data_IF_850244670829
#
_entry.id   IF_850244670829
#
_cell.length_a   1.000
_cell.length_b   1.000
_cell.length_c   1.000
_cell.angle_alpha   90.00
_cell.angle_beta   90.00
_cell.angle_gamma   90.00
#
_symmetry.space_group_name_H-M   'P 1'
#
loop_
_entity.id
_entity.type
_entity.pdbx_description
1 polymer ?
#
# COMPACT_ATOMS: atom_id res chain seq x y z
N UNK A 1 19.70 -5.32 -14.49
CA UNK A 1 19.91 -5.19 -12.69
C UNK A 1 21.19 -4.71 -12.01
N UNK A 2 22.40 -4.65 -13.19
CA UNK A 2 23.53 -4.37 -12.83
C UNK A 2 23.37 -3.06 -12.38
N UNK A 3 22.65 -2.08 -12.60
CA UNK A 3 21.63 -0.63 -12.36
C UNK A 3 20.98 -0.65 -11.40
N UNK A 4 20.21 -1.43 -10.90
CA UNK A 4 18.98 -1.44 -10.11
C UNK A 4 19.32 -2.18 -8.63
N UNK A 5 18.51 -0.68 -7.51
CA UNK A 5 18.68 -0.98 -6.27
C UNK A 5 17.48 -2.14 -6.11
N UNK A 6 17.94 -3.12 -5.38
CA UNK A 6 16.62 -4.29 -4.80
C UNK A 6 16.44 -4.31 -3.61
N UNK A 7 15.33 -4.19 -3.09
CA UNK A 7 14.73 -4.37 -1.90
C UNK A 7 13.82 -5.88 -1.51
N UNK A 8 14.87 -6.64 -0.45
CA UNK A 8 14.21 -8.21 -0.54
C UNK A 8 13.46 -8.27 0.62
N UNK A 9 11.91 -7.90 0.37
CA UNK A 9 11.05 -8.43 1.92
C UNK A 9 10.84 -9.66 1.67
N UNK A 10 10.15 -10.32 3.05
CA UNK A 10 9.98 -11.77 3.33
C UNK A 10 8.46 -12.26 2.52
N UNK A 11 7.42 -11.60 2.67
CA UNK A 11 5.96 -12.00 1.47
C UNK A 11 5.75 -10.92 0.60
N UNK A 12 5.47 -11.21 -0.54
CA UNK A 12 4.62 -10.39 -1.42
C UNK A 12 3.75 -9.62 -0.55
N UNK A 13 3.20 -8.60 -0.54
CA UNK A 13 2.01 -7.99 -0.54
C UNK A 13 0.86 -7.97 -1.01
N UNK A 14 1.40 -8.33 -2.59
CA UNK A 14 -0.06 -8.46 -3.14
C UNK A 14 -0.58 -9.92 -2.78
N UNK A 15 0.07 -11.00 -2.66
CA UNK A 15 -0.57 -12.18 -2.57
C UNK A 15 -0.70 -12.94 -1.07
N UNK A 16 -1.99 -13.30 -1.28
CA UNK A 16 -2.40 -14.15 0.09
C UNK A 16 -1.49 -15.06 0.76
N UNK A 17 -1.10 -14.93 1.76
CA UNK A 17 -0.35 -15.83 3.00
C UNK A 17 -1.09 -16.64 3.78
N UNK A 18 -1.15 -17.52 3.47
CA UNK A 18 -1.73 -19.00 4.79
C UNK A 18 -0.67 -18.63 5.87
N UNK A 19 -1.69 -18.53 6.88
CA UNK A 19 -1.28 -18.23 8.54
C UNK A 19 -0.90 -19.30 9.62
N UNK A 20 -0.10 -19.64 9.86
CA UNK A 20 -0.27 -20.03 11.43
C UNK A 20 0.63 -21.35 11.20
N UNK A 21 1.74 -21.02 10.12
CA UNK A 21 3.15 -21.89 9.79
C UNK A 21 4.35 -21.16 10.52
N UNK A 22 4.45 -20.08 11.12
CA UNK A 22 5.39 -19.46 11.85
C UNK A 22 5.89 -20.61 13.31
N UNK A 23 7.22 -21.23 13.26
CA UNK A 23 6.95 -21.80 14.66
C UNK A 23 8.78 -20.96 15.25
N UNK A 24 9.04 -21.19 16.46
CA UNK A 24 9.85 -21.33 17.14
C UNK A 24 11.58 -21.05 16.22
N UNK A 25 11.60 -21.95 15.04
CA UNK A 25 12.61 -22.49 14.44
C UNK A 25 12.60 -21.75 12.84
N UNK A 26 11.18 -21.63 12.70
CA UNK A 26 11.33 -21.10 10.90
C UNK A 26 9.84 -20.73 10.53
N UNK A 27 9.94 -19.94 9.61
CA UNK A 27 9.17 -19.34 9.11
C UNK A 27 8.57 -19.67 7.79
N UNK A 28 7.47 -19.70 7.38
CA UNK A 28 7.13 -20.54 5.42
C UNK A 28 7.01 -19.05 4.76
N UNK A 29 7.50 -19.34 3.28
CA UNK A 29 6.96 -17.83 2.26
C UNK A 29 6.21 -19.06 1.62
N UNK A 30 5.23 -18.19 0.67
CA UNK A 30 4.93 -18.99 -0.37
C UNK A 30 5.20 -18.84 -1.81
N UNK A 31 5.36 -19.19 -2.55
CA UNK A 31 5.23 -19.05 -4.30
C UNK A 31 4.76 -19.75 -4.98
N UNK A 32 4.45 -19.98 -6.38
CA UNK A 32 4.13 -20.75 -7.30
C UNK A 32 4.07 -21.98 -7.02
N UNK A 33 4.80 -22.73 -6.72
CA UNK A 33 5.48 -24.21 -6.35
C UNK A 33 4.72 -24.34 -5.21
N UNK A 34 4.11 -23.54 -4.33
CA UNK A 34 3.88 -23.91 -2.85
C UNK A 34 4.49 -23.02 -1.68
N UNK A 35 4.28 -24.03 -0.44
CA UNK A 35 4.91 -23.64 0.57
C UNK A 35 6.40 -24.03 0.76
N UNK A 36 7.64 -22.96 1.15
CA UNK A 36 8.40 -23.31 1.26
C UNK A 36 9.48 -22.51 3.13
N UNK A 37 9.22 -23.38 3.91
CA UNK A 37 9.68 -23.34 4.80
C UNK A 37 10.82 -22.97 4.84
N UNK A 38 11.27 -22.04 6.04
CA UNK A 38 12.64 -21.62 5.69
C UNK A 38 13.18 -20.62 7.31
N UNK A 39 14.03 -21.98 7.63
CA UNK A 39 15.33 -21.57 8.82
C UNK A 39 15.92 -20.38 8.70
N UNK A 40 16.25 -19.78 9.43
CA UNK A 40 17.73 -19.09 9.01
C UNK A 40 18.68 -18.50 8.31
N UNK A 41 18.92 -20.14 8.85
CA UNK A 41 19.95 -20.70 7.68
C UNK A 41 19.85 -20.81 5.93
N UNK A 42 18.63 -21.32 6.12
CA UNK A 42 17.98 -21.15 4.56
C UNK A 42 18.03 -20.04 3.99
N UNK A 43 17.26 -19.16 4.94
CA UNK A 43 16.75 -17.98 4.39
C UNK A 43 18.32 -16.59 3.97
N UNK A 44 19.22 -16.90 5.09
CA UNK A 44 20.55 -16.52 4.63
C UNK A 44 21.37 -16.70 3.43
N UNK A 45 20.98 -18.58 3.00
CA UNK A 45 21.91 -18.45 1.96
C UNK A 45 20.94 -18.07 1.03
N UNK A 46 19.74 -17.85 0.48
CA UNK A 46 19.02 -17.21 -0.15
C UNK A 46 19.59 -15.47 -0.24
N UNK A 47 19.93 -15.21 0.39
CA UNK A 47 20.16 -13.58 0.67
C UNK A 47 21.29 -13.32 0.22
N UNK A 48 22.53 -14.59 0.30
CA UNK A 48 23.92 -14.69 -0.04
C UNK A 48 23.92 -14.85 -1.75
N UNK A 49 22.44 -15.72 -2.17
CA UNK A 49 22.47 -15.93 -3.77
C UNK A 49 21.89 -14.56 -4.53
N UNK A 50 21.11 -14.43 -3.74
CA UNK A 50 20.16 -12.90 -4.62
C UNK A 50 20.94 -11.47 -4.27
N UNK A 51 21.66 -11.32 -3.36
CA UNK A 51 22.69 -9.81 -3.13
C UNK A 51 21.70 -8.60 -3.37
N UNK A 52 21.19 -8.76 -2.68
CA UNK A 52 20.51 -7.83 -2.88
C UNK A 52 20.80 -6.39 -2.23
N UNK A 53 20.76 -5.02 -2.77
CA UNK A 53 21.20 -3.96 -1.71
C UNK A 53 20.64 -3.74 -0.11
N UNK A 54 19.52 -3.70 -0.32
CA UNK A 54 18.75 -4.17 1.05
C UNK A 54 17.83 -5.49 1.07
N UNK A 55 17.63 -5.93 2.64
CA UNK A 55 16.87 -6.89 2.76
C UNK A 55 16.25 -6.79 4.45
N UNK A 56 14.83 -7.15 4.61
CA UNK A 56 14.56 -7.76 5.69
C UNK A 56 14.86 -8.34 6.28
N UNK A 57 15.08 -8.48 7.63
CA UNK A 57 15.27 -9.67 8.67
C UNK A 57 14.11 -10.50 8.55
N UNK A 58 14.44 -11.96 8.43
CA UNK A 58 13.37 -13.01 9.08
C UNK A 58 11.93 -12.51 10.00
N UNK A 59 10.51 -12.72 10.20
CA UNK A 59 9.84 -12.03 11.22
C UNK A 59 8.94 -12.92 11.25
N UNK A 60 7.96 -13.17 12.54
CA UNK A 60 6.74 -13.77 13.09
C UNK A 60 6.16 -12.99 12.40
N UNK A 61 5.21 -12.21 11.75
CA UNK A 61 4.72 -11.46 10.77
C UNK A 61 3.52 -11.59 11.87
N UNK A 62 2.72 -13.12 11.51
CA UNK A 62 1.67 -13.74 11.63
C UNK A 62 0.69 -13.22 13.20
N UNK A 63 0.22 -12.15 13.52
CA UNK A 63 -0.41 -11.49 14.39
C UNK A 63 -1.52 -10.69 13.92
N UNK A 64 -1.63 -10.09 12.89
CA UNK A 64 -3.15 -9.51 12.66
C UNK A 64 -4.09 -10.16 12.55
N UNK A 65 -4.29 -11.44 13.26
CA UNK A 65 -5.38 -11.99 13.44
C UNK A 65 -6.52 -11.76 14.59
N UNK A 66 -7.53 -11.58 14.37
CA UNK A 66 -8.54 -10.83 15.59
C UNK A 66 -8.72 -11.61 16.45
N UNK A 67 -8.32 -11.22 17.88
CA UNK A 67 -8.50 -11.93 19.00
C UNK A 67 -6.73 -12.84 19.30
N UNK A 68 -5.75 -12.37 18.36
CA UNK A 68 -4.12 -12.44 19.48
C UNK A 68 -3.95 -12.54 20.50
N UNK A 69 -3.99 -13.48 21.20
CA UNK A 69 -3.54 -13.59 22.45
C UNK A 69 -2.13 -12.36 23.04
N UNK A 70 -2.43 -11.98 23.89
CA UNK A 70 -1.35 -10.89 24.34
C UNK A 70 0.14 -12.76 24.58
N UNK A 71 0.38 -13.54 25.17
CA UNK A 71 0.89 -14.14 24.78
C UNK A 71 1.66 -14.32 22.91
N UNK A 72 0.47 -14.65 22.26
CA UNK A 72 1.31 -15.10 21.22
C UNK A 72 2.28 -13.53 20.69
N UNK A 73 1.29 -12.53 20.95
CA UNK A 73 1.76 -11.19 20.24
C UNK A 73 3.12 -11.19 21.14
N UNK A 74 3.36 -11.42 22.49
CA UNK A 74 4.76 -11.41 22.78
C UNK A 74 5.90 -12.35 22.24
N UNK A 75 5.24 -13.13 21.78
CA UNK A 75 5.91 -14.45 21.18
C UNK A 75 6.33 -13.82 20.24
N UNK A 76 5.68 -13.23 19.08
CA UNK A 76 6.13 -12.68 18.08
C UNK A 76 7.15 -11.79 18.05
N UNK A 77 7.25 -10.94 18.70
CA UNK A 77 8.12 -10.16 19.05
C UNK A 77 9.88 -10.62 19.38
N UNK A 78 9.64 -11.93 20.71
CA UNK A 78 10.61 -12.40 20.42
C UNK A 78 11.36 -13.42 19.46
N UNK A 79 10.59 -14.14 19.05
CA UNK A 79 10.94 -14.86 17.72
C UNK A 79 11.50 -13.79 16.66
N UNK A 80 10.85 -12.90 16.62
CA UNK A 80 11.53 -11.93 15.32
C UNK A 80 12.80 -11.35 15.86
N UNK A 81 13.13 -10.74 17.25
CA UNK A 81 14.50 -10.68 17.81
C UNK A 81 15.51 -11.59 17.73
N UNK A 82 14.89 -13.01 17.75
CA UNK A 82 15.88 -14.23 17.90
C UNK A 82 16.26 -14.04 16.77
N UNK A 83 15.35 -14.09 15.63
CA UNK A 83 16.15 -14.44 14.11
C UNK A 83 17.01 -13.23 13.76
N UNK A 84 16.40 -12.10 14.03
CA UNK A 84 17.41 -10.95 13.50
C UNK A 84 18.96 -11.26 14.08
N UNK A 85 18.88 -11.38 15.96
CA UNK A 85 20.63 -11.44 16.27
C UNK A 85 20.79 -12.89 15.39
N UNK A 86 20.23 -13.99 15.21
CA UNK A 86 20.78 -15.06 14.08
C UNK A 86 21.03 -15.03 12.80
N UNK A 87 20.31 -13.50 12.15
CA UNK A 87 20.78 -13.38 10.73
C UNK A 87 21.95 -12.28 11.00
N UNK A 88 21.93 -11.61 11.86
CA UNK A 88 23.03 -10.57 11.95
C UNK A 88 24.30 -11.46 12.11
N UNK A 89 24.74 -12.36 13.24
CA UNK A 89 25.63 -13.38 13.29
C UNK A 89 25.98 -14.10 11.77
N UNK A 90 24.85 -14.46 11.29
CA UNK A 90 25.26 -15.21 10.00
C UNK A 90 26.20 -14.04 8.73
N UNK A 91 25.40 -13.17 8.72
CA UNK A 91 25.51 -11.75 7.88
C UNK A 91 27.53 -11.17 7.95
N UNK A 92 27.11 -10.93 9.22
CA UNK A 92 28.69 -10.48 9.58
C UNK A 92 29.64 -11.40 9.08
N UNK A 93 29.62 -12.61 9.36
CA UNK A 93 30.14 -14.01 8.40
C UNK A 93 30.37 -14.17 6.89
N UNK A 94 29.41 -13.44 6.40
CA UNK A 94 29.55 -13.82 4.88
C UNK A 94 30.06 -12.26 4.03
N UNK A 95 31.13 -12.80 3.60
CA UNK A 95 31.89 -11.87 2.46
C UNK A 95 30.74 -11.05 1.26
N UNK A 96 30.11 -12.02 0.96
CA UNK A 96 28.76 -11.91 -0.09
C UNK A 96 27.86 -11.06 0.46
N UNK A 97 27.81 -10.72 1.71
CA UNK A 97 26.69 -9.79 2.07
C UNK A 97 27.35 -8.36 2.63
N UNK A 98 28.59 -8.05 2.50
CA UNK A 98 29.58 -7.03 2.79
C UNK A 98 28.81 -5.79 2.22
N UNK A 99 28.58 -5.60 1.24
CA UNK A 99 27.77 -4.78 0.65
C UNK A 99 26.64 -4.40 0.43
N UNK A 100 25.62 -5.64 1.57
CA UNK A 100 24.17 -5.73 1.34
C UNK A 100 24.08 -5.14 3.22
N UNK A 101 22.78 -4.05 2.98
CA UNK A 101 22.30 -3.77 4.26
C UNK A 101 21.12 -4.64 4.95
N UNK A 102 20.85 -5.14 5.79
CA UNK A 102 19.88 -5.13 6.29
C UNK A 102 18.33 -4.45 6.93
N UNK A 103 17.43 -5.00 7.46
CA UNK A 103 16.50 -4.07 7.65
C UNK A 103 15.90 -5.24 9.03
N UNK A 104 15.97 -4.57 10.28
CA UNK A 104 15.21 -4.81 11.10
C UNK A 104 13.46 -4.82 11.20
N UNK A 105 13.02 -5.76 11.48
CA UNK A 105 11.71 -5.98 11.85
C UNK A 105 10.97 -5.41 13.11
N UNK A 106 9.85 -4.74 13.22
CA UNK A 106 9.10 -4.06 14.38
C UNK A 106 7.56 -4.61 14.14
N UNK A 107 7.38 -5.81 15.35
CA UNK A 107 6.26 -6.90 15.09
C UNK A 107 5.90 -6.12 16.51
N UNK A 108 4.80 -6.79 16.92
CA UNK A 108 3.69 -6.40 17.77
C UNK A 108 1.79 -6.27 17.84
N UNK A 109 1.71 -6.60 16.94
CA UNK A 109 -0.18 -6.44 16.51
C UNK A 109 -0.26 -5.40 16.91
N UNK A 110 -1.59 -5.84 17.67
CA UNK A 110 -2.35 -4.36 18.08
C UNK A 110 -2.05 -4.16 19.51
N UNK A 111 -1.12 -4.44 20.39
CA UNK A 111 -0.74 -4.04 21.19
C UNK A 111 0.52 -3.33 21.88
N UNK A 112 0.08 -1.85 22.24
CA UNK A 112 1.01 -0.87 22.31
C UNK A 112 2.30 -1.10 23.00
N UNK A 113 2.53 -1.87 24.16
CA UNK A 113 3.50 -2.23 25.02
C UNK A 113 4.83 -3.01 24.18
N UNK A 114 3.91 -4.09 23.39
CA UNK A 114 4.77 -5.02 22.52
C UNK A 114 5.26 -4.47 21.11
N UNK A 115 4.65 -3.38 20.54
CA UNK A 115 4.63 -2.46 19.35
C UNK A 115 6.43 -1.59 19.66
N UNK A 116 6.07 -1.35 21.44
CA UNK A 116 6.94 0.03 21.61
C UNK A 116 8.34 -0.72 21.95
N UNK A 117 8.32 -2.14 22.71
CA UNK A 117 9.52 -2.73 23.29
C UNK A 117 10.20 -3.77 21.82
N UNK A 118 8.93 -4.07 20.63
CA UNK A 118 9.83 -4.48 19.52
C UNK A 118 10.71 -3.32 18.99
N UNK A 119 10.55 -2.17 18.77
CA UNK A 119 10.85 -0.97 18.36
C UNK A 119 12.30 -0.81 18.77
N UNK A 120 12.35 -0.33 20.54
CA UNK A 120 13.08 -0.32 21.13
C UNK A 120 14.28 -1.13 21.01
N UNK A 121 13.48 -2.36 21.58
CA UNK A 121 15.11 -3.59 21.51
C UNK A 121 15.23 -3.73 19.55
N UNK A 122 14.69 -3.61 18.27
CA UNK A 122 15.34 -3.62 17.28
C UNK A 122 16.27 -2.87 17.20
N UNK A 123 15.94 -1.51 17.44
CA UNK A 123 17.07 -0.23 17.70
C UNK A 123 18.22 -0.35 18.41
N UNK A 124 18.50 -1.35 18.84
CA UNK A 124 19.64 -1.74 19.53
C UNK A 124 20.66 -2.57 19.13
N UNK A 125 20.24 -2.83 17.69
CA UNK A 125 20.80 -3.83 16.91
C UNK A 125 21.43 -3.22 15.85
N UNK A 126 22.59 -3.36 15.19
CA UNK A 126 23.22 -2.83 13.89
C UNK A 126 22.68 -2.55 12.11
N UNK A 127 21.41 -2.57 12.71
CA UNK A 127 20.24 -2.28 11.45
C UNK A 127 20.57 -1.28 10.41
N UNK A 128 20.27 -1.21 9.01
CA UNK A 128 20.38 0.08 8.41
C UNK A 128 18.99 0.77 8.66
N UNK A 129 18.12 0.02 8.59
CA UNK A 129 16.50 0.91 8.75
C UNK A 129 15.83 -0.16 9.30
N UNK A 130 14.18 -0.35 9.51
CA UNK A 130 13.17 -0.65 9.98
C UNK A 130 11.77 -1.06 9.02
N UNK A 131 11.91 -1.75 9.13
CA UNK A 131 10.18 -2.39 8.44
C UNK A 131 9.13 -2.56 9.14
N UNK A 132 7.96 -1.72 9.97
CA UNK A 132 7.30 -2.00 9.86
C UNK A 132 6.25 -3.03 9.49
N UNK A 133 5.86 -3.70 10.30
CA UNK A 133 4.94 -5.22 9.67
C UNK A 133 3.81 -5.10 10.93
N UNK A 134 2.74 -5.93 9.94
CA UNK A 134 1.59 -6.19 10.98
C UNK A 134 0.33 -4.76 10.97
N UNK A 135 0.72 -3.95 9.98
CA UNK A 135 -0.46 -2.85 9.94
C UNK A 135 -1.45 -3.11 8.71
N UNK A 136 -1.05 -3.55 8.08
CA UNK A 136 -2.15 -3.99 7.21
C UNK A 136 -3.24 -4.51 6.62
N UNK A 137 -3.93 -4.58 7.72
CA UNK A 137 -5.33 -5.52 7.74
C UNK A 137 -6.15 -4.30 8.10
N UNK A 138 -6.76 -4.91 7.51
CA UNK A 138 -8.83 -4.40 7.11
C UNK A 138 -9.33 -4.42 8.83
N UNK A 139 -8.70 -5.32 9.59
CA UNK A 139 -9.66 -5.53 10.82
C UNK A 139 -8.40 -4.29 11.88
N UNK A 140 -8.11 -3.81 11.53
CA UNK A 140 -6.81 -2.96 12.47
C UNK A 140 -7.83 -1.84 12.55
N UNK A 141 -8.21 -0.90 13.36
CA UNK A 141 -8.95 0.57 13.03
C UNK A 141 -7.84 1.37 13.00
N UNK A 142 -7.94 2.17 11.59
CA UNK A 142 -7.86 3.27 11.51
C UNK A 142 -6.63 4.01 12.40
N UNK A 143 -7.40 4.78 13.19
CA UNK A 143 -7.41 5.09 14.43
C UNK A 143 -5.85 4.73 15.02
N UNK A 144 -5.99 3.39 15.37
CA UNK A 144 -4.99 2.93 16.09
C UNK A 144 -4.08 2.44 15.60
N UNK A 145 -4.25 2.18 14.08
CA UNK A 145 -3.14 2.21 13.30
C UNK A 145 -1.85 3.37 13.51
N UNK A 146 -2.81 4.23 13.56
CA UNK A 146 -1.79 5.36 13.28
C UNK A 146 -1.65 5.97 14.62
N UNK A 147 -1.54 5.76 15.73
CA UNK A 147 -1.49 5.58 17.06
C UNK A 147 0.03 4.63 17.52
N UNK A 148 -0.57 3.93 16.98
CA UNK A 148 0.72 2.57 17.19
C UNK A 148 2.24 2.87 16.13
N UNK A 149 1.82 3.52 15.54
CA UNK A 149 2.85 3.79 14.14
C UNK A 149 3.59 5.35 14.80
N UNK A 150 3.11 5.64 15.53
CA UNK A 150 3.62 7.49 15.99
C UNK A 150 4.20 6.97 17.02
N UNK A 151 3.63 5.79 17.55
CA UNK A 151 4.06 5.69 19.37
C UNK A 151 6.05 4.54 18.65
N UNK A 152 5.57 3.81 17.72
CA UNK A 152 7.04 3.21 17.22
C UNK A 152 7.81 4.00 17.04
N UNK A 153 7.15 5.27 15.59
CA UNK A 153 8.21 5.79 15.07
C UNK A 153 9.16 6.82 15.95
N UNK A 154 8.37 6.56 17.31
CA UNK A 154 9.03 8.08 18.50
C UNK A 154 10.42 7.33 18.89
N UNK A 155 10.56 5.84 19.18
CA UNK A 155 11.60 5.10 19.61
C UNK A 155 12.68 4.37 18.67
N UNK A 156 12.43 4.97 17.15
CA UNK A 156 13.36 4.55 16.41
C UNK A 156 13.80 6.08 15.65
N UNK A 157 15.42 5.52 15.46
CA UNK A 157 16.29 6.68 15.39
C UNK A 157 16.19 7.24 14.02
N UNK A 158 16.19 8.73 14.44
CA UNK A 158 15.59 10.05 13.38
C UNK A 158 16.53 9.59 11.72
N UNK A 159 17.75 9.16 11.98
CA UNK A 159 18.97 9.02 10.86
C UNK A 159 18.32 7.49 10.04
N UNK A 160 17.66 7.19 10.25
CA UNK A 160 17.68 5.50 9.89
C UNK A 160 16.21 5.52 9.20
N UNK A 161 15.71 5.18 7.84
CA UNK A 161 14.55 5.04 7.30
C UNK A 161 13.31 4.02 7.62
N UNK A 162 12.21 4.32 7.85
CA UNK A 162 11.13 3.17 7.98
C UNK A 162 10.59 2.65 7.02
N UNK A 163 10.33 1.66 6.74
CA UNK A 163 9.49 1.41 5.30
C UNK A 163 8.67 0.42 5.99
N UNK A 164 7.14 0.67 5.73
CA UNK A 164 6.13 0.21 6.04
C UNK A 164 5.78 -0.64 5.43
N UNK A 165 4.89 -2.00 5.87
CA UNK A 165 4.58 -2.74 4.97
C UNK A 165 3.06 -2.70 4.75
N UNK A 166 2.38 -3.67 3.39
CA UNK A 166 1.17 -3.71 3.53
C UNK A 166 0.24 -2.34 3.30
N UNK A 167 0.80 -1.09 3.45
CA UNK A 167 -0.09 -0.24 3.04
C UNK A 167 0.45 0.41 2.05
N UNK A 168 -0.53 0.73 0.84
CA UNK A 168 -0.63 1.67 -0.24
C UNK A 168 -1.33 2.25 -0.68
N UNK A 169 -2.74 2.48 0.12
CA UNK A 169 -3.44 3.42 -0.97
C UNK A 169 -3.08 4.94 0.33
N UNK A 170 -3.67 5.83 -1.34
CA UNK A 170 -3.04 6.99 -0.97
C UNK A 170 -3.78 7.92 0.06
N UNK A 171 -4.48 7.57 1.13
CA UNK A 171 -5.15 8.40 2.19
C UNK A 171 -4.45 7.83 3.22
N UNK A 172 -4.10 6.16 2.92
CA UNK A 172 -3.56 5.33 3.81
C UNK A 172 -2.48 6.07 3.99
N UNK A 173 -1.66 6.17 2.90
CA UNK A 173 -0.06 6.91 3.00
C UNK A 173 0.23 8.24 3.65
N UNK A 174 -0.98 8.75 3.12
CA UNK A 174 -0.88 10.14 3.82
C UNK A 174 -1.00 10.04 4.61
N UNK A 175 -1.69 9.72 5.83
CA UNK A 175 -1.73 9.34 7.18
C UNK A 175 0.04 8.65 8.08
N UNK A 176 0.39 7.70 7.20
CA UNK A 176 1.37 7.24 7.58
C UNK A 176 2.76 7.88 7.51
N UNK A 177 2.93 9.26 6.40
CA UNK A 177 4.00 9.83 5.97
C UNK A 177 3.67 10.78 7.34
N UNK A 178 2.55 10.83 7.28
CA UNK A 178 2.43 12.02 8.99
C UNK A 178 2.41 11.35 10.44
N UNK A 179 2.67 10.36 10.17
CA UNK A 179 2.98 9.05 11.55
C UNK A 179 4.59 9.41 11.70
N UNK A 180 5.14 9.65 10.61
CA UNK A 180 6.87 9.52 10.75
C UNK A 180 7.51 8.02 9.70
N UNK A 181 6.64 8.06 8.64
CA UNK A 181 7.03 6.70 8.10
C UNK A 181 7.98 7.69 6.41
N UNK A 182 8.59 6.53 5.83
CA UNK A 182 9.25 7.20 4.78
C UNK A 182 9.75 6.29 3.63
N UNK A 183 9.21 5.05 3.71
CA UNK A 183 9.28 4.17 2.30
C UNK A 183 7.83 3.44 2.66
N UNK A 184 7.45 2.91 1.69
CA UNK A 184 5.96 2.14 1.17
C UNK A 184 6.25 1.44 -0.01
N UNK A 185 5.74 0.54 0.06
CA UNK A 185 5.36 -0.70 -0.81
C UNK A 185 4.51 -0.13 -2.29
N UNK A 186 4.93 -0.82 -3.43
CA UNK A 186 4.24 -0.11 -4.48
C UNK A 186 3.56 -0.57 -5.14
N UNK A 187 2.34 -1.83 -4.34
CA UNK A 187 1.72 -2.77 -4.79
C UNK A 187 0.04 -2.44 -5.05
N UNK A 188 -0.35 -1.31 -4.36
CA UNK A 188 -1.28 -0.87 -4.85
C UNK A 188 -2.03 -0.70 -6.39
N UNK A 189 -0.97 0.02 -6.99
CA UNK A 189 -0.94 0.29 -8.76
C UNK A 189 -1.39 -0.97 -9.46
N UNK A 190 -0.52 -1.95 -8.85
CA UNK A 190 -0.60 -3.50 -9.35
C UNK A 190 -1.77 -3.84 -9.07
N UNK A 191 -2.34 -4.19 -8.16
CA UNK A 191 -3.91 -4.64 -7.39
C UNK A 191 -4.96 -4.09 -8.32
N UNK A 192 -4.40 -2.33 -8.64
CA UNK A 192 -5.51 -1.57 -9.36
C UNK A 192 -5.76 -2.49 -11.00
N UNK A 193 -4.30 -2.47 -11.35
CA UNK A 193 -4.28 -3.17 -12.80
C UNK A 193 -5.19 -4.25 -12.96
N UNK A 194 -4.55 -5.33 -12.25
CA UNK A 194 -5.39 -6.59 -12.04
C UNK A 194 -6.99 -6.37 -11.93
N UNK A 195 -7.29 -5.43 -11.41
CA UNK A 195 -8.91 -5.51 -11.38
C UNK A 195 -9.42 -4.71 -12.58
N UNK A 196 -8.42 -4.57 -13.83
CA UNK A 196 -9.00 -3.76 -15.21
C UNK A 196 -9.52 -2.19 -14.72
N UNK A 197 -8.60 -1.32 -13.46
CA UNK A 197 -8.72 -0.23 -13.13
C UNK A 197 -7.94 0.30 -13.34
N UNK A 198 -7.98 1.89 -13.95
CA UNK A 198 -7.07 2.98 -13.83
C UNK A 198 -7.25 3.84 -12.78
N UNK A 199 -6.14 4.29 -12.01
CA UNK A 199 -5.95 5.14 -10.88
C UNK A 199 -6.27 6.61 -11.86
N UNK A 200 -6.88 7.42 -10.71
CA UNK A 200 -8.01 8.76 -11.45
C UNK A 200 -7.78 9.83 -10.34
N UNK A 201 -7.47 9.06 -9.16
CA UNK A 201 -7.56 10.61 -8.14
C UNK A 201 -6.24 11.63 -8.38
N UNK A 202 -7.21 12.84 -8.21
CA UNK A 202 -5.99 14.31 -8.06
C UNK A 202 -5.41 14.14 -6.98
N UNK A 203 -3.70 14.54 -7.45
CA UNK A 203 -2.89 15.33 -6.38
C UNK A 203 -1.96 16.90 -6.84
N UNK A 204 -3.12 17.22 -7.96
CA UNK A 204 -2.11 18.86 -7.97
C UNK A 204 -2.91 19.48 -7.28
N UNK A 205 -1.42 20.15 -6.29
CA UNK A 205 -1.86 21.30 -5.72
C UNK A 205 -1.53 22.65 -6.61
N UNK A 206 -2.58 23.39 -6.49
CA UNK A 206 -2.08 24.49 -7.79
C UNK A 206 -1.30 25.54 -6.56
N UNK A 207 -0.27 26.16 -7.16
CA UNK A 207 0.54 27.60 -6.32
C UNK A 207 -0.53 28.52 -6.24
N UNK A 208 -1.48 28.48 -6.35
CA UNK A 208 -2.86 30.09 -6.26
C UNK A 208 -3.97 29.61 -6.32
N UNK A 209 -4.16 30.00 -5.39
CA UNK A 209 -5.82 30.16 -4.43
C UNK A 209 -6.52 30.79 -5.86
N UNK A 210 -6.31 32.05 -6.43
CA UNK A 210 -7.29 32.73 -7.20
C UNK A 210 -7.76 32.07 -8.73
N UNK A 211 -6.86 31.37 -9.64
CA UNK A 211 -7.09 30.82 -10.67
C UNK A 211 -7.84 29.26 -10.37
N UNK A 212 -8.21 29.06 -9.17
CA UNK A 212 -9.04 27.80 -9.40
C UNK A 212 -10.52 28.27 -8.62
N UNK A 213 -10.88 28.98 -9.39
CA UNK A 213 -11.87 30.03 -9.46
C UNK A 213 -13.34 29.28 -10.59
N UNK A 214 -13.45 27.94 -10.08
CA UNK A 214 -14.52 27.10 -10.66
C UNK A 214 -15.68 27.37 -9.22
N UNK A 215 -17.38 27.86 -9.26
CA UNK A 215 -17.90 28.27 -8.87
C UNK A 215 -18.40 27.44 -7.51
N UNK A 216 -18.11 27.66 -6.45
CA UNK A 216 -18.10 27.20 -4.99
C UNK A 216 -19.92 27.57 -4.94
N UNK A 217 -21.00 26.29 -5.34
CA UNK A 217 -22.16 26.44 -4.82
C UNK A 217 -22.35 25.65 -3.60
N UNK A 218 -22.56 26.65 -2.33
CA UNK A 218 -22.71 25.56 -1.36
C UNK A 218 -24.41 24.83 -1.15
N UNK A 219 -23.65 23.05 -0.68
CA UNK A 219 -24.82 22.74 -0.61
C UNK A 219 -25.15 21.68 0.96
N UNK A 220 -26.22 21.74 1.29
CA UNK A 220 -26.38 21.75 2.62
C UNK A 220 -25.94 20.59 3.58
N UNK A 221 -25.78 20.55 5.13
CA UNK A 221 -25.67 19.55 5.64
C UNK A 221 -26.87 18.84 5.55
N UNK A 222 -26.75 17.79 5.22
CA UNK A 222 -28.04 16.25 5.61
C UNK A 222 -27.57 15.28 6.63
N UNK A 223 -28.45 15.00 7.91
CA UNK A 223 -27.89 13.83 8.67
C UNK A 223 -28.13 12.36 8.07
N UNK A 224 -26.95 11.67 8.06
CA UNK A 224 -27.40 10.26 8.22
C UNK A 224 -27.44 9.47 9.21
N UNK A 225 -28.78 9.06 9.63
CA UNK A 225 -28.68 8.01 10.75
C UNK A 225 -28.43 6.72 10.03
N UNK A 226 -27.46 6.15 11.06
CA UNK A 226 -26.99 4.74 11.40
C UNK A 226 -27.63 3.80 11.24
N UNK A 227 -28.02 2.72 10.27
CA UNK A 227 -28.63 1.62 10.31
C UNK A 227 -27.92 0.30 10.87
N UNK A 228 -27.51 -0.54 12.04
CA UNK A 228 -26.56 -1.40 12.29
C UNK A 228 -27.09 -2.61 11.59
N UNK A 229 -25.91 -3.27 10.75
CA UNK A 229 -26.14 -4.70 10.46
C UNK A 229 -24.85 -5.27 11.18
N UNK A 230 -25.01 -6.22 11.82
CA UNK A 230 -24.49 -7.81 12.14
C UNK A 230 -23.63 -8.35 11.29
N UNK A 231 -22.94 -8.71 10.87
CA UNK A 231 -21.97 -10.04 10.27
C UNK A 231 -21.49 -11.34 11.83
N UNK A 232 -22.40 -12.03 11.17
CA UNK A 232 -21.69 -13.76 11.89
C UNK A 232 -20.83 -13.82 10.90
N UNK A 233 -19.64 -14.78 11.19
CA UNK A 233 -18.81 -15.92 11.12
C UNK A 233 -18.30 -15.97 9.60
N UNK A 234 -17.02 -15.83 9.67
CA UNK A 234 -15.99 -15.77 8.42
C UNK A 234 -15.93 -14.76 7.59
N UNK A 235 -14.83 -14.21 8.31
CA UNK A 235 -13.82 -13.02 7.76
C UNK A 235 -12.88 -13.02 6.59
N UNK A 236 -13.34 -12.91 5.54
CA UNK A 236 -12.07 -13.05 4.40
C UNK A 236 -11.19 -11.40 4.74
N UNK A 237 -10.33 -11.64 4.31
CA UNK A 237 -9.18 -10.64 3.73
C UNK A 237 -9.43 -9.72 2.72
N UNK A 238 -11.15 -9.12 2.34
CA UNK A 238 -10.93 -9.00 0.94
C UNK A 238 -11.43 -7.66 0.70
N UNK A 239 -11.24 -6.65 2.17
CA UNK A 239 -11.08 -4.91 1.96
C UNK A 239 -10.22 -4.93 0.57
N UNK A 240 -8.81 -5.49 0.46
CA UNK A 240 -7.69 -5.10 -0.42
C UNK A 240 -7.73 -4.97 -2.12
N UNK A 241 -8.83 -6.32 -2.30
CA UNK A 241 -9.19 -6.74 -3.31
C UNK A 241 -10.81 -5.50 -3.86
N UNK A 242 -11.51 -4.96 -2.98
CA UNK A 242 -12.32 -4.29 -3.86
C UNK A 242 -11.37 -2.99 -4.49
N UNK A 243 -12.32 -2.29 -5.58
CA UNK A 243 -12.29 -0.78 -5.89
C UNK A 243 -12.64 -0.03 -5.02
N UNK A 244 -11.60 0.86 -5.12
CA UNK A 244 -12.08 2.07 -4.28
C UNK A 244 -12.17 3.66 -5.40
N UNK A 245 -12.31 4.69 -4.17
CA UNK A 245 -12.88 5.72 -5.02
C UNK A 245 -11.57 6.40 -5.48
N UNK A 246 -10.79 5.88 -5.60
CA UNK A 246 -9.28 6.48 -6.32
C UNK A 246 -9.01 5.66 -7.79
N UNK A 247 -10.02 4.74 -8.27
CA UNK A 247 -10.07 3.74 -8.87
C UNK A 247 -11.34 3.94 -10.40
N UNK A 248 -11.13 3.93 -11.69
CA UNK A 248 -11.78 4.12 -12.61
C UNK A 248 -11.75 2.46 -13.23
N UNK A 249 -13.14 1.63 -12.93
CA UNK A 249 -13.24 0.81 -13.62
C UNK A 249 -13.61 0.71 -14.98
N UNK A 250 -12.63 0.33 -16.16
CA UNK A 250 -12.67 0.55 -17.51
C UNK A 250 -13.01 -0.84 -18.18
N UNK A 251 -13.54 -1.34 -17.21
CA UNK A 251 -14.72 -2.64 -17.56
C UNK A 251 -16.03 -1.86 -17.88
N UNK A 252 -16.39 -0.84 -17.06
CA UNK A 252 -17.77 -0.20 -17.09
C UNK A 252 -18.28 0.09 -18.39
N UNK A 253 -19.42 -0.08 -19.03
CA UNK A 253 -19.90 0.68 -20.13
C UNK A 253 -19.44 1.93 -20.76
N UNK A 254 -19.86 2.53 -19.71
CA UNK A 254 -19.93 4.15 -19.53
C UNK A 254 -18.57 4.61 -20.68
N UNK A 255 -17.69 3.90 -20.17
CA UNK A 255 -16.38 3.87 -21.34
C UNK A 255 -16.18 3.45 -22.48
N UNK A 256 -17.06 3.09 -23.06
CA UNK A 256 -17.34 2.71 -24.14
C UNK A 256 -16.86 3.20 -25.62
N UNK A 257 -17.13 4.36 -25.29
CA UNK A 257 -17.27 6.05 -26.35
C UNK A 257 -17.08 6.88 -25.82
N UNK A 258 -16.07 6.87 -24.36
CA UNK A 258 -15.63 7.57 -23.64
C UNK A 258 -14.04 7.95 -24.63
N UNK A 259 -13.87 8.79 -25.18
CA UNK A 259 -12.88 8.91 -26.00
C UNK A 259 -11.23 10.24 -25.76
N UNK A 260 -11.79 10.37 -24.64
CA UNK A 260 -10.77 10.90 -23.20
C UNK A 260 -9.45 10.13 -22.86
N UNK A 261 -8.24 10.88 -22.57
CA UNK A 261 -7.55 10.05 -21.74
C UNK A 261 -8.22 9.18 -20.61
N UNK A 262 -7.05 8.23 -20.21
CA UNK A 262 -7.32 7.66 -18.49
C UNK A 262 -7.36 8.64 -17.98
N UNK A 263 -6.43 9.95 -18.05
CA UNK A 263 -6.59 11.15 -16.65
C UNK A 263 -5.85 11.76 -17.62
N UNK A 264 -6.67 13.04 -17.80
CA UNK A 264 -5.66 14.52 -18.18
C UNK A 264 -4.57 14.99 -17.87
N UNK A 265 -4.03 15.33 -18.73
CA UNK A 265 -2.71 16.04 -18.46
C UNK A 265 -1.56 14.96 -17.93
N UNK A 266 -2.51 13.41 -18.17
CA UNK A 266 -0.82 12.40 -17.46
C UNK A 266 -0.24 12.34 -18.76
N UNK A 267 1.79 12.32 -18.11
CA UNK A 267 2.22 12.16 -18.90
C UNK A 267 2.66 10.71 -19.23
N UNK A 268 1.97 9.63 -19.12
CA UNK A 268 2.42 8.54 -19.03
C UNK A 268 1.80 8.11 -21.09
N UNK A 269 2.91 6.90 -21.25
CA UNK A 269 2.57 6.11 -22.74
C UNK A 269 1.05 6.28 -22.95
N UNK A 270 0.18 5.70 -21.88
CA UNK A 270 -0.93 4.64 -21.86
C UNK A 270 -1.82 6.19 -22.54
N UNK A 271 -2.11 7.42 -21.66
CA UNK A 271 -2.88 9.06 -21.74
C UNK A 271 -2.20 9.65 -23.04
N UNK A 272 -0.53 9.59 -23.52
CA UNK A 272 -0.65 10.35 -24.62
C UNK A 272 -1.13 9.88 -25.82
N UNK A 273 -1.09 8.11 -26.15
CA UNK A 273 -1.64 7.69 -27.08
C UNK A 273 -2.71 6.83 -27.27
N UNK A 274 -3.67 6.44 -26.59
CA UNK A 274 -5.13 5.68 -26.37
C UNK A 274 -5.82 6.65 -25.25
N UNK A 275 -7.01 6.27 -24.97
CA UNK A 275 -8.60 6.61 -25.07
C UNK A 275 -8.75 5.45 -24.00
N UNK A 276 -9.69 6.01 -23.17
CA UNK A 276 -10.70 5.23 -22.56
C UNK A 276 -11.06 4.13 -23.03
N UNK A 277 -12.03 4.45 -24.15
CA UNK A 277 -12.82 3.32 -24.96
C UNK A 277 -12.08 2.36 -25.75
N UNK A 278 -10.41 2.83 -25.94
CA UNK A 278 -9.68 1.73 -26.68
C UNK A 278 -9.34 0.81 -25.76
N UNK A 279 -9.09 1.20 -24.48
CA UNK A 279 -8.23 0.17 -23.11
C UNK A 279 -10.04 -0.63 -22.29
N UNK A 280 -11.13 -0.04 -22.88
CA UNK A 280 -12.26 -0.62 -22.29
C UNK A 280 -12.37 -1.53 -23.52
N UNK A 281 -12.34 -1.60 -24.77
CA UNK A 281 -12.55 -2.20 -25.85
C UNK A 281 -11.20 -3.41 -25.62
N UNK A 282 -9.78 -3.32 -25.43
CA UNK A 282 -9.21 -4.35 -25.07
C UNK A 282 -9.38 -4.89 -23.79
N UNK A 283 -10.28 -4.49 -22.58
CA UNK A 283 -10.11 -4.92 -21.45
C UNK A 283 -11.64 -6.17 -21.99
N UNK A 284 -12.38 -6.02 -22.52
CA UNK A 284 -14.07 -6.44 -22.87
C UNK A 284 -13.57 -7.67 -24.15
N UNK A 285 -12.83 -7.03 -24.60
CA UNK A 285 -12.09 -8.24 -25.63
C UNK A 285 -10.98 -9.59 -25.44
N UNK A 286 -10.61 -9.23 -23.53
CA UNK A 286 -9.59 -9.72 -23.18
C UNK A 286 -8.16 -10.47 -23.90
N UNK A 287 -7.69 -9.00 -24.41
CA UNK A 287 -6.31 -8.56 -24.89
C UNK A 287 -5.55 -8.32 -23.96
N UNK A 288 -4.39 -9.33 -23.44
CA UNK A 288 -3.42 -8.81 -22.41
C UNK A 288 -2.58 -7.28 -22.46
N UNK A 289 -2.57 -6.69 -23.76
CA UNK A 289 -2.15 -5.27 -23.79
C UNK A 289 -2.87 -4.42 -23.07
N UNK A 290 -4.36 -4.51 -22.42
CA UNK A 290 -4.54 -3.74 -21.32
C UNK A 290 -4.70 -3.94 -20.27
N UNK A 291 -3.55 -5.17 -19.41
CA UNK A 291 -2.92 -4.93 -18.15
C UNK A 291 -1.54 -4.32 -18.37
N UNK A 292 -0.89 -4.44 -19.65
CA UNK A 292 0.34 -3.57 -19.77
C UNK A 292 0.06 -1.70 -19.69
N UNK A 293 -0.86 -1.24 -20.72
CA UNK A 293 -1.16 -0.15 -20.96
C UNK A 293 -1.58 0.46 -19.29
N UNK A 294 -2.53 -0.40 -18.43
CA UNK A 294 -2.70 0.16 -17.08
C UNK A 294 -1.59 0.25 -16.38
N UNK A 295 -0.63 -0.93 -16.15
CA UNK A 295 0.29 -0.75 -15.41
C UNK A 295 0.92 0.18 -15.28
N UNK A 296 1.46 0.71 -16.96
CA UNK A 296 2.36 2.18 -17.43
C UNK A 296 1.46 3.22 -16.41
N UNK A 297 0.48 2.97 -16.97
CA UNK A 297 -0.41 4.43 -16.04
C UNK A 297 -0.35 4.49 -14.54
N UNK A 298 -1.05 3.49 -14.31
CA UNK A 298 -1.22 3.54 -12.72
C UNK A 298 0.46 3.70 -11.74
N UNK A 299 1.11 2.70 -12.46
CA UNK A 299 2.87 2.76 -11.84
C UNK A 299 3.35 4.42 -12.16
N UNK A 300 3.23 5.19 -13.25
CA UNK A 300 3.22 6.73 -13.72
C UNK A 300 2.47 7.34 -12.51
N UNK A 301 1.33 6.92 -12.62
CA UNK A 301 0.51 7.68 -11.96
C UNK A 301 0.91 8.14 -10.05
N UNK A 302 0.81 6.92 -9.64
CA UNK A 302 1.06 6.62 -8.04
C UNK A 302 2.67 7.27 -7.95
N UNK A 303 3.71 6.79 -8.90
CA UNK A 303 4.88 7.70 -9.07
C UNK A 303 5.04 9.33 -8.69
N UNK A 304 3.93 9.92 -9.86
CA UNK A 304 3.62 11.65 -9.70
C UNK A 304 3.34 11.74 -8.65
N UNK A 305 2.08 11.01 -7.93
CA UNK A 305 1.52 11.35 -6.60
C UNK A 305 2.82 11.61 -5.42
N UNK A 306 3.63 10.55 -5.49
CA UNK A 306 4.52 10.47 -4.37
C UNK A 306 5.46 11.45 -4.84
N UNK A 307 5.82 11.91 -5.79
CA UNK A 307 6.75 13.38 -6.59
C UNK A 307 6.18 14.71 -5.85
N UNK A 308 4.68 14.71 -5.99
CA UNK A 308 3.80 15.74 -5.32
C UNK A 308 4.12 15.86 -4.17
N UNK A 309 3.46 14.87 -3.27
CA UNK A 309 3.89 14.15 -1.85
C UNK A 309 5.40 14.86 -1.38
N UNK A 310 6.51 14.80 -2.02
CA UNK A 310 7.64 15.31 -1.76
C UNK A 310 7.43 16.84 -1.68
N UNK A 311 7.05 17.33 -2.93
CA UNK A 311 6.85 18.82 -2.98
C UNK A 311 6.05 19.54 -2.14
N UNK A 312 4.81 19.12 -1.45
CA UNK A 312 3.76 19.07 -0.66
C UNK A 312 4.16 19.44 0.49
N UNK A 313 5.54 18.45 1.04
CA UNK A 313 6.27 18.40 2.63
C UNK A 313 6.86 19.73 2.39
N UNK A 314 7.53 19.95 1.12
CA UNK A 314 8.66 21.15 1.09
C UNK A 314 8.46 22.10 0.95
N UNK A 315 7.28 22.48 0.66
CA UNK A 315 6.39 23.56 0.77
C UNK A 315 5.44 23.90 1.83
N UNK A 316 5.22 23.05 2.57
CA UNK A 316 4.68 22.77 3.93
C UNK A 316 2.64 23.26 3.20
N UNK A 317 2.85 22.31 2.47
CA UNK A 317 1.67 22.22 1.68
C UNK A 317 0.77 20.88 1.64
N UNK A 318 0.96 19.78 2.69
CA UNK A 318 0.94 18.47 3.03
C UNK A 318 -1.25 18.54 3.35
N UNK A 319 -1.37 19.35 4.12
CA UNK A 319 -2.86 20.00 4.11
C UNK A 319 -3.67 19.77 2.74
N UNK A 320 -3.22 20.52 1.70
CA UNK A 320 -4.16 21.07 0.59
C UNK A 320 -3.52 19.63 -0.25
N UNK A 321 -2.82 18.86 -0.38
CA UNK A 321 -2.58 17.75 -0.77
C UNK A 321 -3.45 16.78 -0.60
N UNK A 322 -3.80 16.77 0.94
CA UNK A 322 -4.77 15.70 1.60
C UNK A 322 -6.54 15.72 0.89
N UNK A 323 -6.28 17.12 0.94
CA UNK A 323 -7.96 17.79 1.30
C UNK A 323 -8.26 17.34 -0.51
N UNK A 324 -6.90 17.28 -1.38
CA UNK A 324 -7.01 17.40 -2.86
C UNK A 324 -7.01 15.71 -3.34
N UNK A 325 -6.16 14.98 -2.38
CA UNK A 325 -6.53 13.50 -3.04
C UNK A 325 -8.08 12.71 -2.22
N UNK A 326 -8.61 13.63 -1.07
CA UNK A 326 -9.49 13.14 -0.28
C UNK A 326 -10.50 13.65 -1.05
N UNK A 327 -10.39 14.82 -1.69
CA UNK A 327 -11.52 15.20 -1.96
C UNK A 327 -12.25 15.05 -3.58
N UNK A 328 -11.34 14.45 -3.98
CA UNK A 328 -10.79 14.11 -5.91
C UNK A 328 -11.68 12.69 -5.68
N UNK A 329 -13.14 12.42 -5.12
CA UNK A 329 -13.76 10.69 -5.59
C UNK A 329 -13.30 10.69 -7.23
N UNK A 330 -13.14 9.78 -7.93
CA UNK A 330 -13.20 9.63 -9.18
C UNK A 330 -14.25 9.88 -9.85
N UNK A 331 -16.09 9.41 -9.15
CA UNK A 331 -17.47 8.88 -9.55
C UNK A 331 -18.13 10.16 -9.36
N UNK A 332 -17.55 11.81 -8.70
CA UNK A 332 -18.56 12.85 -8.99
C UNK A 332 -18.54 13.88 -10.06
N UNK A 333 -17.52 13.25 -10.70
CA UNK A 333 -17.44 14.30 -12.37
C UNK A 333 -17.79 14.10 -13.28
N UNK A 334 -19.09 13.95 -13.40
CA UNK A 334 -19.53 13.89 -14.83
C UNK A 334 -21.54 13.71 -14.42
N UNK A 335 -21.74 14.76 -14.06
CA UNK A 335 -23.30 14.79 -14.36
C UNK A 335 -23.83 14.96 -15.38
N UNK A 336 -24.82 14.18 -15.42
CA UNK A 336 -25.68 13.70 -16.92
C UNK A 336 -26.63 13.96 -16.84
N UNK A 337 -27.27 15.44 -17.08
CA UNK A 337 -28.26 15.94 -17.11
C UNK A 337 -29.12 15.04 -17.71
N UNK A 338 -29.99 14.02 -17.50
CA UNK A 338 -31.00 13.62 -18.37
C UNK A 338 -32.04 13.99 -18.30
N UNK A 339 -32.22 15.28 -18.83
CA UNK A 339 -33.36 15.77 -19.31
C UNK A 339 -34.24 15.16 -20.71
N UNK A 340 -35.20 14.53 -19.56
CA UNK A 340 -36.15 13.20 -20.29
C UNK A 340 -37.56 14.21 -20.54
N UNK A 341 -37.06 15.19 -21.46
CA UNK A 341 -38.24 16.09 -21.75
C UNK A 341 -38.91 14.68 -23.15
N UNK A 342 -40.75 15.00 -22.80
CA UNK A 342 -40.92 14.84 -23.33
C UNK A 342 -41.23 12.99 -25.27
N UNK A 343 -41.94 11.98 -24.67
CA UNK A 343 -42.85 11.85 -25.37
C UNK A 343 -43.77 11.01 -24.58
N UNK A 344 -45.11 11.80 -24.63
CA UNK A 344 -46.65 11.62 -24.91
C UNK A 344 -46.78 10.59 -25.85
N UNK A 345 -47.69 9.49 -26.08
CA UNK A 345 -48.65 9.00 -27.12
C UNK A 345 -48.64 7.93 -26.81
N UNK A 346 -49.39 7.28 -26.06
CA UNK A 346 -51.21 7.26 -26.45
C UNK A 346 -51.18 6.26 -28.42
N UNK A 347 -51.31 5.38 -28.43
CA UNK A 347 -52.49 4.53 -28.45
C UNK A 347 -52.42 3.07 -28.41
#
# INVERSE_FOLDING_TARGET
LRDTALFCSLHDPAAPCPTGYTTNKTVSVWGSGGRIEMSVAKFMALQKVVQPDWYQSMADGETWQINASRKRVRKSVDRTLAHLDECLLLHQKSQELDRVSMFGVVEGGDILEERVRSARETAKRPVAGFCLDGFQSGAMDPTLRIQLISAVTKELPEDKPRLLQGVGRPDEVLECVEAGVDLFEGFFPFQATERGCALCFSFNVSPDPERAGGTQTALDEEQHTAGETQPNGDLNCDDQTQMTCFEMNLRDKRYQDDFRPLVEGCGCYCCKNHQRAYVHHLLVTNELLAGVLLMIHNTSHYQSFFHSLREALAGDKLDLLKKRVLGGSCQLADGINVDNSKRNDRD
#
